data_IF_130460354306
#
_entry.id   IF_130460354306
#
_cell.length_a   1.000
_cell.length_b   1.000
_cell.length_c   1.000
_cell.angle_alpha   90.00
_cell.angle_beta   90.00
_cell.angle_gamma   90.00
#
_symmetry.space_group_name_H-M   'P 1'
#
loop_
_entity.id
_entity.type
_entity.pdbx_description
1 polymer ?
#
# COMPACT_ATOMS: atom_id res chain seq x y z
N UNK A 1 -61.60 1.79 -44.43
CA UNK A 1 -61.10 2.37 -43.32
C UNK A 1 -60.26 1.59 -42.35
N UNK A 2 -59.00 1.92 -42.52
CA UNK A 2 -58.09 0.44 -41.85
C UNK A 2 -56.92 1.63 -41.59
N UNK A 3 -57.09 1.60 -39.61
CA UNK A 3 -56.25 2.87 -39.06
C UNK A 3 -54.96 1.90 -39.15
N UNK A 4 -53.92 3.13 -39.67
CA UNK A 4 -52.12 3.47 -39.19
C UNK A 4 -51.71 2.41 -37.81
N UNK A 5 -51.36 1.57 -37.87
CA UNK A 5 -50.92 1.23 -36.57
C UNK A 5 -49.09 0.99 -36.71
N UNK A 6 -48.75 1.67 -35.99
CA UNK A 6 -47.26 0.98 -35.13
C UNK A 6 -46.03 0.93 -36.05
N UNK A 7 -45.81 1.60 -36.95
CA UNK A 7 -44.02 2.39 -37.37
C UNK A 7 -43.48 2.70 -35.78
N UNK A 8 -42.90 1.86 -34.87
CA UNK A 8 -42.39 2.00 -33.69
C UNK A 8 -41.65 0.90 -33.35
N UNK A 9 -41.21 0.44 -33.66
CA UNK A 9 -39.96 -0.85 -33.93
C UNK A 9 -38.63 -0.57 -34.08
N UNK A 10 -38.55 0.51 -35.40
CA UNK A 10 -37.30 0.33 -35.44
C UNK A 10 -35.75 1.29 -34.99
N UNK A 11 -36.14 2.14 -34.08
CA UNK A 11 -35.62 2.97 -33.20
C UNK A 11 -34.91 3.14 -31.88
N UNK A 12 -35.50 1.98 -31.63
CA UNK A 12 -35.04 1.54 -29.81
C UNK A 12 -33.64 0.88 -29.73
N UNK A 13 -33.39 -0.08 -31.12
CA UNK A 13 -32.25 -1.10 -30.99
C UNK A 13 -30.63 -0.10 -30.87
N UNK A 14 -30.88 0.68 -31.90
CA UNK A 14 -29.86 1.98 -32.02
C UNK A 14 -29.26 2.77 -30.98
N UNK A 15 -30.36 3.01 -29.98
CA UNK A 15 -29.58 4.34 -29.31
C UNK A 15 -29.26 3.52 -27.82
N UNK A 16 -30.11 2.42 -27.84
CA UNK A 16 -29.51 1.23 -26.36
C UNK A 16 -28.01 0.86 -26.90
N UNK A 17 -27.37 0.69 -28.04
CA UNK A 17 -26.08 0.27 -28.12
C UNK A 17 -24.97 1.54 -28.47
N UNK A 18 -25.41 2.95 -28.13
CA UNK A 18 -24.70 4.23 -27.99
C UNK A 18 -24.37 4.07 -26.53
N UNK A 19 -25.48 4.00 -25.80
CA UNK A 19 -25.42 4.64 -24.46
C UNK A 19 -25.11 3.23 -23.70
N UNK A 20 -25.04 2.08 -24.00
CA UNK A 20 -24.60 0.80 -23.05
C UNK A 20 -22.97 0.89 -23.46
N UNK A 21 -22.33 0.92 -24.26
CA UNK A 21 -20.65 1.56 -24.83
C UNK A 21 -20.27 2.45 -23.98
N UNK A 22 -20.96 3.47 -23.93
CA UNK A 22 -20.43 4.11 -23.17
C UNK A 22 -20.52 4.01 -21.51
N UNK A 23 -21.36 3.37 -20.99
CA UNK A 23 -21.07 2.77 -19.56
C UNK A 23 -20.03 1.53 -19.32
N UNK A 24 -19.91 0.88 -19.96
CA UNK A 24 -18.93 0.23 -20.36
C UNK A 24 -17.23 0.54 -20.22
N UNK A 25 -16.82 1.88 -20.76
CA UNK A 25 -15.45 2.32 -20.79
C UNK A 25 -15.64 3.11 -19.53
N UNK A 26 -16.51 3.90 -19.12
CA UNK A 26 -16.75 4.41 -17.70
C UNK A 26 -16.31 3.29 -16.27
N UNK A 27 -17.16 2.37 -16.47
CA UNK A 27 -16.38 1.23 -15.38
C UNK A 27 -15.10 1.02 -15.40
N UNK A 28 -14.35 0.73 -16.97
CA UNK A 28 -13.32 0.40 -17.22
C UNK A 28 -12.40 1.34 -16.49
N UNK A 29 -12.22 2.66 -16.63
CA UNK A 29 -11.61 3.54 -16.51
C UNK A 29 -12.05 4.09 -14.59
N UNK A 30 -13.25 3.70 -14.10
CA UNK A 30 -13.10 3.13 -12.98
C UNK A 30 -12.12 2.18 -12.11
N UNK A 31 -12.52 0.80 -12.95
CA UNK A 31 -11.38 -0.36 -12.40
C UNK A 31 -10.20 0.16 -12.72
N UNK A 32 -9.61 0.52 -13.77
CA UNK A 32 -8.12 1.34 -14.10
C UNK A 32 -8.02 1.75 -13.14
N UNK A 33 -8.13 3.03 -12.46
CA UNK A 33 -7.86 3.93 -11.72
C UNK A 33 -7.75 3.11 -10.05
N UNK A 34 -8.96 2.54 -9.69
CA UNK A 34 -8.75 1.48 -8.54
C UNK A 34 -7.91 0.25 -8.63
N UNK A 35 -7.46 -0.11 -10.04
CA UNK A 35 -6.09 -0.79 -9.42
C UNK A 35 -5.07 -0.46 -9.56
N UNK A 36 -4.97 1.21 -10.24
CA UNK A 36 -3.56 1.88 -9.78
C UNK A 36 -3.45 2.86 -8.61
N UNK A 37 -4.63 3.17 -8.41
CA UNK A 37 -4.64 3.40 -6.48
C UNK A 37 -4.23 2.03 -5.62
N UNK A 38 -4.38 1.15 -6.02
CA UNK A 38 -4.10 -0.30 -5.46
C UNK A 38 -2.75 -0.84 -5.42
N UNK A 39 -2.28 -0.38 -6.05
CA UNK A 39 -0.85 -0.31 -6.40
C UNK A 39 -0.01 0.64 -6.18
N UNK A 40 -0.48 1.65 -6.27
CA UNK A 40 0.34 2.76 -5.78
C UNK A 40 0.23 2.53 -4.05
N UNK A 41 -0.94 2.09 -3.46
CA UNK A 41 -0.62 2.37 -1.87
C UNK A 41 0.14 1.27 -1.35
N UNK A 42 0.35 -0.18 -2.63
CA UNK A 42 1.07 -1.25 -1.74
C UNK A 42 2.28 -1.12 -2.39
N UNK A 43 3.12 0.07 -3.01
CA UNK A 43 4.30 0.00 -3.18
C UNK A 43 4.24 1.40 -2.11
N UNK A 44 3.96 2.06 -2.11
CA UNK A 44 3.88 3.59 -0.48
C UNK A 44 4.33 2.13 0.52
N UNK A 45 3.55 1.30 0.76
CA UNK A 45 3.47 0.30 2.01
C UNK A 45 4.58 -1.09 2.29
N UNK A 46 5.41 -1.24 0.87
CA UNK A 46 6.70 -1.65 1.07
C UNK A 46 7.51 -0.88 1.31
N UNK A 47 7.69 0.14 0.38
CA UNK A 47 8.38 1.19 0.75
C UNK A 47 8.68 1.58 1.94
N UNK A 48 7.78 1.94 2.79
CA UNK A 48 8.04 2.44 4.02
C UNK A 48 8.05 1.03 4.70
N UNK A 49 8.23 0.11 4.69
CA UNK A 49 8.34 -1.22 5.37
C UNK A 49 9.80 -1.23 5.12
N UNK A 50 10.63 -1.22 3.80
CA UNK A 50 11.67 -1.23 3.77
C UNK A 50 12.27 -0.24 4.38
N UNK A 51 12.30 1.20 4.35
CA UNK A 51 12.76 2.40 5.42
C UNK A 51 12.78 1.96 6.76
N UNK A 52 11.39 1.36 7.64
CA UNK A 52 11.67 0.70 8.69
C UNK A 52 12.75 -0.08 9.26
N UNK A 53 12.75 -1.04 8.03
CA UNK A 53 14.36 -2.13 8.35
C UNK A 53 15.06 -1.55 7.77
N UNK A 54 15.56 -0.51 7.31
CA UNK A 54 16.59 0.30 7.15
C UNK A 54 17.04 1.13 8.33
N UNK A 55 16.62 1.63 8.93
CA UNK A 55 16.35 1.95 10.57
C UNK A 55 16.68 1.56 11.42
N UNK A 56 16.01 0.35 11.09
CA UNK A 56 16.61 -0.70 12.24
C UNK A 56 17.59 -0.89 12.33
N UNK A 57 18.34 -1.93 11.20
CA UNK A 57 19.64 -1.82 10.59
C UNK A 57 20.55 -0.69 11.54
N UNK A 58 20.65 0.25 10.70
CA UNK A 58 21.11 1.47 11.37
C UNK A 58 21.13 1.34 13.24
N UNK A 59 20.33 1.68 13.42
CA UNK A 59 19.95 1.25 15.11
C UNK A 59 20.42 0.19 16.03
N UNK A 60 20.93 -0.83 14.90
CA UNK A 60 21.53 -2.41 15.51
C UNK A 60 23.09 -1.90 15.50
N UNK A 61 23.59 -1.25 14.12
CA UNK A 61 24.68 -0.95 14.29
C UNK A 61 25.28 0.05 15.58
N UNK A 62 24.18 1.39 15.43
CA UNK A 62 24.50 2.25 16.69
C UNK A 62 24.77 1.53 17.90
N UNK A 63 23.80 0.61 17.98
CA UNK A 63 24.00 0.20 19.61
C UNK A 63 25.06 -1.13 19.76
N UNK A 64 25.44 -1.32 18.72
CA UNK A 64 26.47 -2.17 18.70
C UNK A 64 28.22 -1.63 18.73
N UNK A 65 27.98 -0.12 18.16
CA UNK A 65 28.87 0.50 18.71
C UNK A 65 29.23 0.99 19.93
N UNK A 66 28.38 1.22 20.67
CA UNK A 66 28.35 2.35 21.36
C UNK A 66 28.02 1.54 22.80
N UNK A 67 27.93 0.25 22.67
CA UNK A 67 27.93 -0.28 23.96
C UNK A 67 28.62 -1.61 23.68
N UNK A 68 29.54 -1.25 25.21
CA UNK A 68 30.41 -3.04 25.22
C UNK A 68 29.67 -3.76 26.09
N UNK A 69 30.49 -5.22 25.95
CA UNK A 69 29.42 -6.22 26.31
C UNK A 69 28.40 -7.35 25.70
N UNK A 70 28.36 -6.34 23.81
CA UNK A 70 27.50 -7.25 23.27
C UNK A 70 27.55 -8.47 23.05
N UNK A 71 26.60 -9.69 23.32
CA UNK A 71 26.81 -10.69 22.88
C UNK A 71 27.08 -11.40 21.42
N UNK A 72 27.70 -12.18 21.15
CA UNK A 72 27.70 -12.59 19.78
C UNK A 72 26.58 -12.83 19.19
N UNK A 73 25.17 -13.30 19.62
CA UNK A 73 24.33 -13.54 19.08
C UNK A 73 23.49 -12.13 18.69
N UNK A 74 23.45 -10.81 19.11
CA UNK A 74 23.38 -9.96 18.92
C UNK A 74 24.22 -9.26 17.96
N UNK A 75 25.03 -9.40 17.49
CA UNK A 75 26.08 -9.10 16.96
C UNK A 75 25.88 -10.18 15.14
N UNK A 76 25.23 -11.27 15.35
CA UNK A 76 24.69 -12.04 14.56
C UNK A 76 23.42 -11.63 13.84
N UNK A 77 22.80 -10.63 14.84
CA UNK A 77 21.26 -10.14 14.31
C UNK A 77 20.30 -11.63 14.56
N UNK A 78 20.39 -12.14 15.59
CA UNK A 78 19.92 -13.22 16.25
C UNK A 78 19.21 -12.79 17.22
N UNK A 79 19.64 -12.45 18.24
CA UNK A 79 19.06 -11.87 19.58
C UNK A 79 18.71 -9.71 19.07
N UNK A 80 17.69 -9.62 19.86
CA UNK A 80 16.80 -8.48 19.81
C UNK A 80 17.41 -7.45 20.25
N UNK A 81 17.77 -6.68 20.39
CA UNK A 81 18.39 -5.25 20.49
C UNK A 81 17.37 -4.62 22.05
N UNK A 82 17.56 -4.36 22.82
CA UNK A 82 16.70 -3.52 24.00
C UNK A 82 15.48 -2.80 23.45
N UNK A 83 14.25 -2.82 23.75
CA UNK A 83 13.05 -2.02 23.30
C UNK A 83 12.82 -0.96 23.85
N UNK A 84 13.44 -0.25 25.09
CA UNK A 84 13.61 0.93 25.07
C UNK A 84 14.42 1.55 24.58
N UNK A 85 15.90 1.23 24.17
CA UNK A 85 16.57 1.90 23.78
C UNK A 85 16.39 1.91 22.31
N UNK A 86 15.73 1.08 21.88
CA UNK A 86 15.27 1.41 20.36
C UNK A 86 14.18 2.88 20.33
N UNK A 87 13.24 2.13 21.28
CA UNK A 87 11.78 3.29 21.32
C UNK A 87 12.48 4.91 21.34
N UNK A 88 13.21 4.63 22.34
CA UNK A 88 14.20 6.29 22.58
C UNK A 88 14.71 6.87 21.60
N UNK A 89 15.25 6.04 20.55
CA UNK A 89 16.24 6.78 19.40
C UNK A 89 15.01 6.72 18.17
N UNK A 90 14.20 5.91 18.10
CA UNK A 90 13.27 6.39 17.14
C UNK A 90 12.04 7.53 17.69
N UNK A 91 11.91 7.69 18.68
CA UNK A 91 11.17 8.90 19.58
C UNK A 91 12.04 10.49 18.66
N UNK A 92 13.36 9.74 19.03
CA UNK A 92 14.26 11.03 18.93
C UNK A 92 14.51 11.51 16.93
N UNK A 93 14.10 10.40 16.72
CA UNK A 93 14.23 10.48 14.96
C UNK A 93 12.83 11.12 14.74
N UNK A 94 11.81 11.18 15.42
CA UNK A 94 10.64 11.41 14.76
C UNK A 94 9.63 10.18 14.64
N UNK A 95 10.10 8.74 14.54
CA UNK A 95 9.50 8.16 14.19
C UNK A 95 8.17 7.91 15.05
N UNK A 96 7.25 7.71 14.44
CA UNK A 96 5.65 7.64 15.31
C UNK A 96 5.35 5.63 15.42
N UNK A 97 5.91 4.88 14.53
CA UNK A 97 5.69 3.26 14.50
C UNK A 97 6.39 2.62 16.11
N UNK A 98 5.93 1.63 16.37
CA UNK A 98 6.64 1.21 17.62
C UNK A 98 6.01 -0.85 17.26
N UNK A 99 7.23 -1.65 17.45
CA UNK A 99 6.99 -2.60 17.13
C UNK A 99 7.13 -3.51 18.61
N UNK A 100 6.78 -4.83 18.62
CA UNK A 100 6.99 -5.83 20.03
C UNK A 100 8.46 -6.05 20.65
N UNK A 101 9.07 -6.55 19.56
CA UNK A 101 10.56 -6.61 19.20
C UNK A 101 11.34 -6.16 18.24
N UNK A 102 12.88 -5.98 18.92
CA UNK A 102 13.20 -5.22 17.61
C UNK A 102 14.39 -6.57 16.73
N UNK A 103 14.20 -6.93 16.36
CA UNK A 103 15.44 -8.20 15.47
C UNK A 103 16.44 -7.09 14.88
#
# INVERSE_FOLDING_TARGET
>A
MLILVGAIVGALGTFGHFYFGQQIERERQHNELQEKNQDAVAKITQAEQTRRRQILVQLRQLYILSHDGISSEMMAGVAPIPKEWVEKQLQQRGETWRQDQYY
#
